data_IF_338866065535
#
_entry.id   IF_338866065535
#
_cell.length_a   1.000
_cell.length_b   1.000
_cell.length_c   1.000
_cell.angle_alpha   90.00
_cell.angle_beta   90.00
_cell.angle_gamma   90.00
#
_symmetry.space_group_name_H-M   'P 1'
#
loop_
_entity.id
_entity.type
_entity.pdbx_description
1 polymer ?
#
# COMPACT_ATOMS: atom_id res chain seq x y z
N UNK A 1 11.79 -24.61 13.60
CA UNK A 1 12.52 -24.22 14.89
C UNK A 1 13.74 -23.86 15.45
N UNK A 2 14.27 -22.89 15.66
CA UNK A 2 15.15 -21.92 15.86
C UNK A 2 15.44 -22.47 17.79
N UNK A 3 16.60 -22.73 18.19
CA UNK A 3 16.90 -23.26 19.78
C UNK A 3 17.24 -21.93 20.38
N UNK A 4 17.57 -20.88 19.81
CA UNK A 4 17.82 -19.55 21.22
C UNK A 4 16.50 -19.16 21.49
N UNK A 5 16.18 -18.89 22.42
CA UNK A 5 14.88 -18.34 23.16
C UNK A 5 15.24 -15.90 23.40
N UNK A 6 14.85 -15.71 23.08
CA UNK A 6 14.93 -14.55 23.24
C UNK A 6 13.78 -13.87 24.45
N UNK A 7 14.43 -12.52 24.55
CA UNK A 7 13.04 -11.49 25.40
C UNK A 7 12.06 -11.00 24.24
N UNK A 8 11.02 -11.40 24.80
CA UNK A 8 9.57 -10.81 23.98
C UNK A 8 9.57 -9.70 23.93
N UNK A 9 9.61 -8.59 23.59
CA UNK A 9 9.35 -6.89 22.81
C UNK A 9 8.28 -6.56 22.83
N UNK A 10 7.43 -7.71 21.61
CA UNK A 10 6.03 -7.09 21.00
C UNK A 10 5.03 -8.67 20.63
N UNK A 11 3.94 -8.52 20.85
CA UNK A 11 3.20 -9.49 20.59
C UNK A 11 1.89 -8.55 19.96
N UNK A 12 1.41 -8.94 18.62
CA UNK A 12 0.90 -8.26 17.87
C UNK A 12 -0.33 -9.13 17.39
N UNK A 13 -1.62 -8.88 16.57
CA UNK A 13 -2.10 -9.62 15.90
C UNK A 13 -1.89 -8.98 14.58
N UNK A 14 -2.02 -9.96 13.61
CA UNK A 14 -1.87 -9.39 12.43
C UNK A 14 -3.22 -8.77 11.81
N UNK A 15 -4.58 -8.50 12.47
CA UNK A 15 -5.29 -8.02 12.30
C UNK A 15 -4.79 -6.40 12.34
N UNK A 16 -4.43 -5.90 13.73
CA UNK A 16 -4.00 -4.52 14.27
C UNK A 16 -2.92 -4.14 13.47
N UNK A 17 -1.94 -5.24 12.97
CA UNK A 17 -0.71 -4.57 12.65
C UNK A 17 -0.12 -5.69 11.35
N UNK A 18 0.05 -5.28 10.25
CA UNK A 18 0.24 -6.88 9.44
C UNK A 18 1.87 -7.07 9.63
N UNK A 19 2.05 -8.26 8.95
CA UNK A 19 3.64 -8.84 9.15
C UNK A 19 4.76 -8.05 8.32
N UNK A 20 4.36 -7.43 7.13
CA UNK A 20 4.90 -6.49 6.47
C UNK A 20 5.67 -5.01 7.30
N UNK A 21 4.18 -4.16 7.89
CA UNK A 21 4.67 -3.48 9.18
C UNK A 21 6.05 -3.81 10.25
N UNK A 22 5.48 -4.68 10.51
CA UNK A 22 6.58 -5.66 11.49
C UNK A 22 7.64 -5.50 11.47
N UNK A 23 7.90 -6.06 10.52
CA UNK A 23 9.36 -6.74 9.49
C UNK A 23 10.13 -4.80 9.08
N UNK A 24 9.28 -4.22 8.51
CA UNK A 24 9.98 -2.81 8.27
C UNK A 24 10.23 -1.50 9.52
N UNK A 25 9.42 -1.93 10.31
CA UNK A 25 9.63 -1.03 11.58
C UNK A 25 11.39 -1.85 12.17
N UNK A 26 11.01 -2.99 12.28
CA UNK A 26 12.48 -3.42 12.89
C UNK A 26 13.81 -3.21 12.26
N UNK A 27 13.19 -3.94 10.55
CA UNK A 27 14.41 -3.18 10.30
C UNK A 27 15.11 -2.20 9.85
N UNK A 28 14.13 -0.69 10.36
CA UNK A 28 14.75 0.34 10.58
C UNK A 28 15.00 0.71 11.93
N UNK A 29 14.41 0.26 12.83
CA UNK A 29 15.21 -0.39 14.65
C UNK A 29 16.58 -0.52 14.53
N UNK A 30 16.63 -1.12 13.09
CA UNK A 30 18.24 -2.03 13.20
C UNK A 30 18.13 -3.45 14.22
N UNK A 31 16.98 -3.88 14.27
CA UNK A 31 16.77 -4.95 15.31
C UNK A 31 18.12 -6.00 15.65
N UNK A 32 18.24 -6.88 16.43
CA UNK A 32 18.97 -7.88 16.21
C UNK A 32 18.03 -9.03 17.39
N UNK A 33 17.61 -10.05 16.47
CA UNK A 33 16.16 -10.96 16.84
C UNK A 33 16.00 -11.45 16.03
N UNK A 34 14.61 -11.77 16.36
CA UNK A 34 13.43 -12.98 15.67
C UNK A 34 12.24 -12.31 15.96
N UNK A 35 11.72 -12.50 14.41
CA UNK A 35 9.88 -11.86 14.03
C UNK A 35 9.64 -13.22 13.97
N UNK A 36 8.40 -13.46 14.61
CA UNK A 36 7.96 -15.04 14.57
C UNK A 36 6.26 -14.83 13.90
N UNK A 37 5.57 -15.55 12.70
CA UNK A 37 4.69 -15.06 13.04
C UNK A 37 3.82 -16.79 12.77
N UNK A 38 2.55 -16.58 13.36
CA UNK A 38 2.25 -18.22 13.61
C UNK A 38 0.67 -17.47 12.65
N UNK A 39 -0.02 -19.09 12.36
CA UNK A 39 -1.69 -19.11 12.07
C UNK A 39 -1.72 -20.14 10.93
N UNK A 40 -2.24 -20.78 10.30
CA UNK A 40 -1.83 -21.79 9.55
C UNK A 40 -0.57 -22.10 9.18
N UNK A 41 0.17 -21.67 8.74
CA UNK A 41 1.76 -21.32 8.28
C UNK A 41 2.67 -21.22 9.76
N UNK A 42 3.65 -21.52 9.93
CA UNK A 42 4.74 -20.78 10.93
C UNK A 42 5.93 -20.29 10.19
N UNK A 43 6.09 -19.19 10.57
CA UNK A 43 7.59 -18.56 10.00
C UNK A 43 8.60 -17.90 11.21
N UNK A 44 9.73 -18.21 10.72
CA UNK A 44 10.62 -17.51 11.71
C UNK A 44 12.01 -16.60 10.61
N UNK A 45 11.81 -15.41 11.33
CA UNK A 45 13.04 -14.22 10.70
C UNK A 45 13.67 -13.81 11.67
N UNK A 46 15.21 -14.10 11.51
CA UNK A 46 16.33 -13.66 12.25
C UNK A 46 16.86 -12.53 11.84
N UNK A 47 17.61 -11.53 12.35
CA UNK A 47 17.68 -10.31 11.99
C UNK A 47 19.08 -10.03 12.89
N UNK A 48 19.90 -9.44 12.18
CA UNK A 48 20.74 -9.01 12.83
C UNK A 48 20.95 -7.29 12.13
N UNK A 49 21.21 -6.41 13.32
CA UNK A 49 21.49 -5.23 13.10
C UNK A 49 20.34 -4.57 12.03
N UNK A 50 19.28 -5.33 11.56
CA UNK A 50 17.92 -4.85 10.80
C UNK A 50 18.30 -5.30 9.51
N UNK A 51 19.30 -6.55 9.65
CA UNK A 51 18.81 -7.19 8.06
C UNK A 51 18.40 -8.75 8.25
N UNK A 52 17.96 -9.64 7.77
CA UNK A 52 17.24 -10.63 7.31
C UNK A 52 18.11 -11.52 7.32
N UNK A 53 18.54 -12.27 8.31
CA UNK A 53 19.77 -12.96 7.66
C UNK A 53 19.79 -14.94 8.02
N UNK A 54 18.11 -15.42 8.64
CA UNK A 54 17.79 -16.64 8.69
C UNK A 54 16.41 -16.71 8.19
N UNK A 55 16.01 -17.54 7.54
CA UNK A 55 14.60 -17.42 7.84
C UNK A 55 14.05 -19.16 7.99
N UNK A 56 13.29 -19.62 9.06
CA UNK A 56 13.02 -21.15 8.94
C UNK A 56 11.03 -20.88 9.36
N UNK A 57 10.19 -21.82 8.77
CA UNK A 57 9.37 -22.17 8.91
C UNK A 57 8.32 -23.68 8.72
N UNK A 58 7.26 -23.68 8.84
CA UNK A 58 6.40 -24.90 8.50
C UNK A 58 5.17 -24.47 7.54
N UNK A 59 5.17 -25.27 6.62
CA UNK A 59 3.59 -24.99 6.25
C UNK A 59 2.54 -25.54 6.58
N UNK A 60 1.12 -25.19 5.83
CA UNK A 60 0.28 -26.04 6.51
C UNK A 60 0.29 -27.64 6.66
N UNK A 61 0.83 -28.37 6.53
CA UNK A 61 1.36 -29.59 6.07
C UNK A 61 2.43 -29.88 6.85
N UNK A 62 2.67 -28.99 8.17
CA UNK A 62 3.68 -29.24 8.70
C UNK A 62 5.49 -29.57 8.63
N UNK A 63 5.16 -29.66 7.52
CA UNK A 63 6.71 -29.52 6.31
C UNK A 63 8.02 -28.53 6.97
N UNK A 64 9.00 -28.52 7.48
CA UNK A 64 10.13 -27.75 7.22
C UNK A 64 10.59 -26.97 5.88
N UNK A 65 10.09 -25.51 6.37
CA UNK A 65 10.77 -24.62 4.99
C UNK A 65 11.70 -24.11 5.41
N UNK A 66 12.86 -23.57 4.69
CA UNK A 66 14.32 -23.05 5.10
C UNK A 66 14.60 -22.76 4.01
N UNK A 67 15.18 -21.21 4.44
CA UNK A 67 16.09 -20.49 3.44
C UNK A 67 14.94 -19.47 2.71
N UNK A 68 15.85 -19.29 1.61
CA UNK A 68 14.88 -18.73 0.54
C UNK A 68 13.32 -19.37 0.18
N UNK A 69 12.99 -20.04 0.38
CA UNK A 69 11.96 -21.12 0.19
C UNK A 69 10.87 -20.54 0.90
N UNK A 70 11.53 -20.27 2.72
CA UNK A 70 10.87 -19.81 3.89
C UNK A 70 10.35 -18.18 3.95
N UNK A 71 11.56 -17.25 2.50
CA UNK A 71 11.02 -16.30 2.19
C UNK A 71 9.90 -16.29 1.58
N UNK A 72 9.80 -17.30 0.35
CA UNK A 72 8.66 -17.34 -0.42
C UNK A 72 7.40 -17.38 0.46
N UNK A 73 7.60 -18.27 1.37
CA UNK A 73 6.18 -18.63 2.12
C UNK A 73 5.53 -17.46 3.02
N UNK A 74 6.96 -16.71 3.36
CA UNK A 74 6.73 -15.36 4.43
C UNK A 74 6.10 -14.32 3.52
N UNK A 75 6.58 -14.13 2.62
CA UNK A 75 6.23 -13.46 1.82
C UNK A 75 4.42 -13.35 1.49
N UNK A 76 3.77 -14.52 1.45
CA UNK A 76 2.59 -14.74 1.72
C UNK A 76 1.90 -14.83 2.64
N UNK A 77 1.93 -14.14 3.28
CA UNK A 77 1.80 -13.71 4.70
C UNK A 77 2.04 -12.44 5.24
N UNK A 78 2.96 -11.33 4.69
CA UNK A 78 2.82 -9.99 4.76
C UNK A 78 1.77 -9.69 5.05
N UNK A 79 0.66 -9.60 4.30
CA UNK A 79 -0.46 -9.13 4.63
C UNK A 79 -1.98 -9.66 4.41
N UNK A 80 -1.51 -10.45 5.67
CA UNK A 80 -2.87 -11.37 5.71
C UNK A 80 -3.44 -10.65 7.27
N UNK A 81 -4.50 -10.67 7.26
CA UNK A 81 -5.71 -9.91 8.39
C UNK A 81 -5.05 -11.01 9.76
N UNK A 82 -4.74 -12.01 9.97
CA UNK A 82 -5.08 -13.57 10.61
C UNK A 82 -3.55 -13.84 11.12
N UNK A 83 -3.50 -14.19 12.03
CA UNK A 83 -2.31 -14.98 12.74
C UNK A 83 -1.83 -14.12 13.73
N UNK A 84 -0.83 -14.39 14.35
CA UNK A 84 -0.15 -13.68 15.84
C UNK A 84 1.22 -13.52 15.15
N UNK A 85 1.73 -12.43 15.46
CA UNK A 85 3.47 -12.15 15.50
C UNK A 85 3.89 -11.78 16.28
N UNK A 86 4.90 -11.97 16.84
CA UNK A 86 6.03 -12.37 18.13
C UNK A 86 7.55 -11.75 17.64
N UNK A 87 7.83 -10.29 18.44
CA UNK A 87 9.55 -9.99 18.26
C UNK A 87 9.69 -10.37 19.48
N UNK A 88 11.09 -10.15 19.21
CA UNK A 88 12.41 -11.13 20.28
C UNK A 88 13.43 -10.22 20.12
N UNK A 89 14.07 -10.16 20.93
CA UNK A 89 15.72 -9.40 20.98
C UNK A 89 16.24 -10.28 21.48
N UNK A 90 17.48 -10.76 20.69
CA UNK A 90 18.48 -11.95 20.37
C UNK A 90 19.47 -11.24 21.07
N UNK A 91 20.46 -11.69 20.91
CA UNK A 91 22.03 -11.49 21.09
C UNK A 91 22.88 -12.13 19.75
N UNK A 92 23.51 -11.24 19.37
CA UNK A 92 24.16 -11.66 18.33
C UNK A 92 24.98 -13.21 18.38
N UNK A 93 25.11 -13.51 19.42
CA UNK A 93 25.49 -14.83 19.57
C UNK A 93 24.43 -16.00 19.86
N UNK A 94 23.21 -15.26 20.15
CA UNK A 94 21.93 -16.49 19.69
C UNK A 94 22.01 -16.68 18.36
N UNK A 95 21.64 -15.59 17.74
CA UNK A 95 21.75 -15.91 16.54
C UNK A 95 22.50 -16.24 15.51
N UNK A 96 23.41 -16.43 16.02
CA UNK A 96 25.11 -17.39 15.53
C UNK A 96 24.61 -18.95 16.02
N UNK A 97 24.39 -18.91 16.63
CA UNK A 97 24.04 -20.25 17.14
C UNK A 97 23.45 -20.90 16.35
N UNK A 98 21.98 -20.45 16.14
CA UNK A 98 20.28 -20.98 15.66
C UNK A 98 21.16 -20.86 14.26
N UNK A 99 22.27 -20.05 13.44
CA UNK A 99 22.47 -20.47 12.25
C UNK A 99 23.08 -21.35 11.88
N UNK A 100 24.54 -21.76 12.84
CA UNK A 100 25.18 -23.01 12.93
C UNK A 100 24.56 -23.94 12.99
N UNK A 101 23.41 -24.29 13.89
CA UNK A 101 22.61 -25.48 14.07
C UNK A 101 22.07 -25.34 12.81
N UNK A 102 21.35 -24.64 12.04
CA UNK A 102 20.71 -24.72 10.74
C UNK A 102 21.34 -24.03 9.57
N UNK A 103 22.19 -24.39 8.62
CA UNK A 103 22.55 -23.58 8.59
C UNK A 103 22.09 -23.43 6.58
N UNK A 104 20.77 -24.10 6.71
CA UNK A 104 20.39 -24.37 5.36
C UNK A 104 19.49 -22.98 5.55
N UNK A 105 19.03 -22.75 6.69
CA UNK A 105 17.75 -21.44 7.37
C UNK A 105 18.52 -20.35 6.68
N UNK A 106 19.96 -19.87 6.49
CA UNK A 106 20.59 -18.73 5.94
C UNK A 106 20.10 -18.08 4.67
N UNK A 107 20.08 -16.77 4.48
CA UNK A 107 19.35 -16.25 3.00
C UNK A 107 20.45 -14.89 2.81
N UNK A 108 20.48 -14.78 1.75
CA UNK A 108 21.04 -13.36 1.25
C UNK A 108 19.98 -12.20 1.44
N UNK A 109 20.37 -11.37 2.88
CA UNK A 109 20.24 -10.16 2.92
C UNK A 109 19.09 -9.29 2.11
N UNK A 110 20.16 -8.58 1.05
CA UNK A 110 19.86 -8.16 -0.24
C UNK A 110 18.34 -8.80 -1.13
N UNK A 111 18.59 -9.99 -1.38
CA UNK A 111 17.29 -10.41 -1.43
C UNK A 111 16.39 -10.76 -0.55
N UNK A 112 16.01 -11.45 0.55
CA UNK A 112 15.52 -11.56 1.68
C UNK A 112 14.15 -10.01 1.51
N UNK A 113 15.41 -8.42 1.87
CA UNK A 113 14.97 -7.83 1.94
C UNK A 113 13.94 -7.06 0.54
N UNK A 114 14.39 -7.48 -0.80
CA UNK A 114 13.78 -6.98 -2.02
C UNK A 114 12.45 -8.11 -2.11
N UNK A 115 12.40 -9.21 -1.84
CA UNK A 115 10.95 -10.13 -1.51
C UNK A 115 10.36 -9.66 -0.30
N UNK A 116 11.04 -9.07 0.56
CA UNK A 116 9.40 -9.05 1.99
C UNK A 116 9.17 -7.34 1.90
N UNK A 117 10.02 -6.49 1.34
CA UNK A 117 9.91 -5.11 1.19
C UNK A 117 9.74 -4.31 -0.15
N UNK A 118 10.52 -5.13 -0.95
CA UNK A 118 10.28 -4.00 -1.96
C UNK A 118 9.14 -4.78 -3.03
N UNK A 119 8.71 -6.07 -2.83
CA UNK A 119 7.77 -6.93 -3.91
C UNK A 119 6.52 -5.46 -4.05
N UNK A 120 6.19 -4.40 -3.20
CA UNK A 120 5.41 -3.60 -3.48
C UNK A 120 5.30 -2.10 -4.34
N UNK A 121 6.86 -2.17 -4.46
CA UNK A 121 7.43 -0.87 -5.05
C UNK A 121 6.86 -1.46 -6.60
N UNK A 122 7.02 -2.33 -7.17
CA UNK A 122 6.89 -2.85 -8.62
C UNK A 122 5.07 -3.06 -8.65
N UNK A 123 4.67 -3.89 -8.26
CA UNK A 123 3.33 -4.37 -8.28
C UNK A 123 2.35 -3.75 -7.88
N UNK A 124 2.48 -2.46 -6.92
CA UNK A 124 1.56 -1.54 -6.58
C UNK A 124 1.84 -0.16 -7.55
N UNK A 125 3.07 -0.41 -8.34
CA UNK A 125 3.03 0.64 -9.54
C UNK A 125 2.32 0.17 -10.52
N UNK A 126 2.11 -1.13 -10.71
CA UNK A 126 1.68 -1.89 -12.37
C UNK A 126 0.32 -1.65 -12.12
N UNK A 127 -0.15 -2.20 -11.15
CA UNK A 127 -1.47 -2.56 -10.66
C UNK A 127 -2.76 -0.94 -10.24
N UNK A 128 -1.91 -0.11 -9.95
CA UNK A 128 -2.39 1.64 -9.77
C UNK A 128 -2.45 2.05 -10.95
N UNK A 129 -2.19 1.78 -12.07
CA UNK A 129 -2.14 2.53 -13.48
C UNK A 129 -3.70 1.96 -14.76
N UNK A 130 -3.83 1.24 -14.51
CA UNK A 130 -4.37 0.09 -16.05
C UNK A 130 -5.50 -0.19 -16.39
N UNK A 131 -6.37 0.33 -15.71
CA UNK A 131 -7.89 0.39 -16.01
C UNK A 131 -8.81 1.41 -16.10
N UNK A 132 -9.20 1.80 -14.64
CA UNK A 132 -9.96 3.37 -14.40
C UNK A 132 -9.04 4.51 -15.00
N UNK A 133 -7.63 4.41 -15.19
CA UNK A 133 -6.91 5.40 -15.31
C UNK A 133 -6.78 5.96 -17.00
N UNK A 134 -6.82 4.48 -17.86
CA UNK A 134 -6.73 4.90 -19.32
C UNK A 134 -8.30 5.15 -19.60
N UNK A 135 -9.23 5.04 -19.15
CA UNK A 135 -10.71 5.62 -19.73
C UNK A 135 -10.77 6.91 -19.54
N UNK A 136 -10.48 7.27 -18.15
CA UNK A 136 -10.13 8.98 -17.66
C UNK A 136 -9.16 9.33 -18.90
N UNK A 137 -7.96 8.94 -18.71
CA UNK A 137 -7.10 9.93 -19.76
C UNK A 137 -7.61 9.55 -21.42
N UNK A 138 -8.60 8.44 -21.98
CA UNK A 138 -9.16 9.04 -23.07
C UNK A 138 -9.81 9.67 -23.48
N UNK A 139 -10.74 10.00 -22.36
CA UNK A 139 -11.74 11.13 -22.50
C UNK A 139 -11.83 12.72 -22.07
N UNK A 140 -10.30 12.55 -21.19
CA UNK A 140 -9.72 13.89 -21.52
C UNK A 140 -8.37 14.10 -22.27
N UNK A 141 -8.78 14.44 -23.58
CA UNK A 141 -7.61 14.78 -24.45
C UNK A 141 -6.88 15.86 -24.04
N UNK A 142 -5.23 15.39 -24.16
CA UNK A 142 -4.67 16.27 -23.25
C UNK A 142 -3.88 16.74 -21.73
N UNK A 143 -4.34 16.15 -21.50
CA UNK A 143 -4.10 15.67 -19.83
C UNK A 143 -3.38 14.40 -19.63
N UNK A 144 -2.23 14.33 -19.06
CA UNK A 144 -1.25 13.46 -18.54
C UNK A 144 -2.15 12.87 -16.89
N UNK A 145 -2.05 11.55 -16.96
CA UNK A 145 -2.17 11.03 -15.77
C UNK A 145 -1.08 10.46 -14.53
N UNK A 146 -1.06 11.02 -13.33
CA UNK A 146 -0.19 10.67 -12.13
C UNK A 146 -0.99 9.82 -10.94
N UNK A 147 -0.79 8.99 -10.04
CA UNK A 147 -0.67 8.48 -9.40
C UNK A 147 -0.45 9.46 -8.08
N UNK A 148 -1.29 10.04 -7.50
CA UNK A 148 -1.14 11.20 -6.26
C UNK A 148 -0.60 10.47 -4.93
N UNK A 149 0.79 11.17 -4.53
CA UNK A 149 0.62 10.83 -2.88
C UNK A 149 -0.61 12.04 -2.34
N UNK A 150 -0.99 10.94 -1.39
CA UNK A 150 -2.09 11.10 -0.31
C UNK A 150 -1.74 12.35 -0.26
N UNK A 151 -0.45 13.25 0.60
CA UNK A 151 -0.29 14.50 1.37
C UNK A 151 0.15 15.38 0.13
N UNK A 152 0.04 15.20 -0.86
CA UNK A 152 -0.10 16.13 -2.07
C UNK A 152 -1.33 16.50 -2.42
N UNK A 153 -2.30 15.59 -2.28
CA UNK A 153 -3.65 15.68 -2.36
C UNK A 153 -4.43 16.41 -1.11
N UNK A 154 -3.98 16.26 0.25
CA UNK A 154 -3.93 16.94 1.21
C UNK A 154 -3.73 18.44 1.15
N UNK A 155 -2.47 18.66 0.83
CA UNK A 155 -1.66 19.85 0.37
C UNK A 155 -2.35 20.40 -0.54
N UNK A 156 -2.88 20.39 -1.55
CA UNK A 156 -3.66 20.53 -2.86
C UNK A 156 -5.36 21.44 -2.04
N UNK A 157 -5.41 20.60 -1.33
CA UNK A 157 -7.06 20.86 -0.91
C UNK A 157 -6.79 22.16 0.16
N UNK A 158 -6.28 21.98 1.09
CA UNK A 158 -6.30 22.85 2.13
C UNK A 158 -5.45 24.26 1.44
N UNK A 159 -4.68 24.21 0.53
CA UNK A 159 -4.11 25.66 0.19
C UNK A 159 -5.26 26.12 -1.08
N UNK A 160 -6.20 25.41 -1.02
CA UNK A 160 -7.35 26.01 -2.15
C UNK A 160 -8.66 26.71 -1.77
N UNK A 161 -9.09 27.57 -1.92
CA UNK A 161 -10.41 27.94 -1.98
C UNK A 161 -11.29 27.71 -2.23
N UNK A 162 -12.30 26.91 -1.89
CA UNK A 162 -13.58 26.09 -2.05
C UNK A 162 -14.51 27.27 -2.86
N UNK A 163 -15.10 26.88 -4.09
CA UNK A 163 -15.84 27.59 -4.98
C UNK A 163 -16.79 26.90 -5.19
N UNK A 164 -17.27 25.92 -5.07
CA UNK A 164 -18.22 25.09 -5.75
C UNK A 164 -18.22 23.55 -5.08
N UNK A 165 -19.24 23.09 -4.48
CA UNK A 165 -19.78 21.55 -3.66
C UNK A 165 -20.89 21.04 -4.76
N UNK A 166 -20.91 20.12 -5.08
CA UNK A 166 -22.54 19.58 -5.61
C UNK A 166 -22.27 18.29 -5.07
N UNK A 167 -23.09 17.66 -4.29
CA UNK A 167 -23.77 15.94 -4.13
C UNK A 167 -24.45 15.72 -5.06
N UNK A 168 -24.04 14.31 -6.12
CA UNK A 168 -25.06 13.61 -6.70
C UNK A 168 -25.97 12.32 -6.34
N UNK A 169 -26.67 11.86 -6.91
CA UNK A 169 -27.60 10.99 -6.54
C UNK A 169 -26.25 9.61 -6.75
N UNK A 170 -26.81 8.29 -5.87
CA UNK A 170 -25.93 7.28 -6.21
C UNK A 170 -26.20 6.78 -7.99
N UNK A 171 -25.32 6.41 -8.51
CA UNK A 171 -25.86 5.58 -10.08
C UNK A 171 -25.63 6.91 -10.96
N UNK A 172 -24.84 8.20 -10.75
CA UNK A 172 -24.89 9.36 -11.55
C UNK A 172 -23.45 8.74 -12.09
N UNK A 173 -23.38 9.33 -13.63
CA UNK A 173 -22.53 8.36 -14.32
C UNK A 173 -20.97 9.56 -13.99
N UNK A 174 -20.24 9.25 -13.21
CA UNK A 174 -19.21 9.99 -13.00
C UNK A 174 -18.16 10.55 -13.86
N UNK A 175 -17.79 10.13 -15.05
CA UNK A 175 -17.38 10.79 -16.68
C UNK A 175 -17.85 11.97 -17.09
N UNK A 176 -19.38 12.09 -17.08
CA UNK A 176 -20.07 13.50 -17.46
C UNK A 176 -20.51 13.94 -16.90
N UNK A 177 -20.51 14.14 -15.46
CA UNK A 177 -20.21 14.93 -14.52
C UNK A 177 -18.93 15.87 -14.61
N UNK A 178 -18.11 14.90 -14.63
CA UNK A 178 -16.62 15.71 -14.74
C UNK A 178 -16.45 16.78 -15.87
N UNK A 179 -16.85 16.07 -17.29
CA UNK A 179 -17.07 16.89 -18.32
C UNK A 179 -17.66 18.16 -18.57
N UNK A 180 -18.97 18.27 -17.57
CA UNK A 180 -20.07 18.91 -17.50
C UNK A 180 -19.23 20.26 -16.70
N UNK A 181 -18.39 19.51 -15.54
CA UNK A 181 -17.83 21.11 -14.93
C UNK A 181 -16.50 21.27 -15.42
N UNK A 182 -15.99 20.31 -16.13
CA UNK A 182 -14.62 21.16 -17.35
C UNK A 182 -15.09 22.20 -18.33
N UNK A 183 -16.22 21.74 -18.65
CA UNK A 183 -16.71 22.84 -19.96
C UNK A 183 -17.50 24.05 -19.24
N UNK A 184 -18.07 24.15 -18.05
CA UNK A 184 -18.20 25.16 -17.32
C UNK A 184 -16.75 26.22 -17.05
N UNK A 185 -15.78 25.62 -17.04
CA UNK A 185 -14.98 26.00 -16.15
C UNK A 185 -13.96 26.42 -17.80
N UNK A 186 -14.04 25.84 -18.82
CA UNK A 186 -13.07 26.18 -19.93
C UNK A 186 -14.22 27.31 -20.57
N UNK A 187 -15.70 27.56 -20.52
CA UNK A 187 -16.33 28.36 -21.00
C UNK A 187 -16.70 29.86 -19.54
N UNK A 188 -15.30 30.08 -19.24
CA UNK A 188 -15.15 30.43 -17.93
C UNK A 188 -16.35 31.61 -17.08
N UNK A 189 -17.35 30.25 -16.98
CA UNK A 189 -18.33 30.92 -15.85
C UNK A 189 -17.92 30.71 -14.39
N UNK A 190 -16.71 29.04 -13.91
CA UNK A 190 -15.92 29.10 -13.14
C UNK A 190 -14.41 29.57 -13.35
N UNK A 191 -13.94 30.83 -12.39
CA UNK A 191 -12.42 30.83 -12.23
C UNK A 191 -11.26 29.60 -11.52
N UNK A 192 -11.11 28.51 -12.05
CA UNK A 192 -10.85 27.56 -11.33
C UNK A 192 -9.50 26.76 -11.76
N UNK A 193 -8.75 26.52 -10.78
CA UNK A 193 -7.45 25.55 -11.31
C UNK A 193 -7.25 24.59 -10.89
N UNK A 194 -8.06 23.92 -9.79
CA UNK A 194 -8.05 22.62 -9.37
C UNK A 194 -9.45 22.10 -9.42
N UNK A 195 -9.91 21.12 -9.89
CA UNK A 195 -11.27 19.97 -9.34
C UNK A 195 -10.73 18.97 -8.83
N UNK A 196 -11.25 19.37 -7.59
CA UNK A 196 -11.22 17.86 -7.02
C UNK A 196 -12.56 16.67 -6.74
N UNK A 197 -12.27 15.78 -6.68
CA UNK A 197 -13.32 14.76 -7.06
C UNK A 197 -13.56 13.52 -6.11
N UNK A 198 -14.64 13.88 -5.03
CA UNK A 198 -14.56 12.49 -4.59
C UNK A 198 -15.54 11.53 -5.10
N UNK A 199 -14.79 10.35 -5.22
CA UNK A 199 -15.90 9.43 -5.84
C UNK A 199 -15.96 7.94 -4.79
N UNK A 200 -17.30 8.15 -4.30
CA UNK A 200 -17.54 6.56 -3.65
C UNK A 200 -18.11 5.59 -4.43
N UNK A 201 -17.14 4.87 -4.49
CA UNK A 201 -17.84 3.35 -4.88
C UNK A 201 -17.11 2.49 -3.54
N UNK A 202 -17.45 1.73 -3.54
CA UNK A 202 -16.37 0.46 -2.88
C UNK A 202 -15.24 0.76 -2.58
N UNK A 203 -14.30 1.80 -2.81
CA UNK A 203 -13.27 1.82 -2.84
C UNK A 203 -13.46 3.52 -2.74
N UNK A 204 -12.80 4.83 -1.41
CA UNK A 204 -12.95 5.91 -1.70
C UNK A 204 -11.74 6.69 -2.91
N UNK A 205 -11.98 6.86 -3.66
CA UNK A 205 -11.13 7.41 -5.01
C UNK A 205 -11.45 9.03 -4.87
N UNK A 206 -10.23 9.86 -4.63
CA UNK A 206 -10.15 11.31 -4.95
C UNK A 206 -9.46 11.42 -6.38
N UNK A 207 -9.85 12.75 -7.10
CA UNK A 207 -9.40 12.81 -8.55
C UNK A 207 -8.78 14.44 -8.26
N UNK A 208 -7.39 14.91 -8.19
CA UNK A 208 -7.38 16.37 -8.43
C UNK A 208 -7.01 16.80 -9.87
N UNK A 209 -8.00 16.93 -10.39
CA UNK A 209 -7.79 17.64 -11.68
C UNK A 209 -6.94 19.32 -11.73
N UNK A 210 -5.21 19.54 -12.26
CA UNK A 210 -4.84 20.75 -12.51
C UNK A 210 -5.23 21.07 -13.45
N UNK A 211 -5.89 21.65 -13.88
CA UNK A 211 -5.82 22.38 -15.39
C UNK A 211 -5.29 23.32 -16.08
N UNK A 212 -4.28 23.97 -15.10
CA UNK A 212 -3.17 24.59 -15.76
C UNK A 212 -2.00 23.70 -16.25
N UNK A 213 -2.05 22.62 -15.29
CA UNK A 213 -0.63 22.00 -15.84
C UNK A 213 -1.09 20.83 -16.88
N UNK A 214 -2.69 20.75 -17.12
CA UNK A 214 -3.55 19.49 -17.86
C UNK A 214 -2.70 18.16 -16.53
N UNK A 215 -2.80 18.06 -15.52
CA UNK A 215 -2.58 16.90 -14.73
C UNK A 215 -3.79 16.43 -14.01
N UNK A 216 -4.55 15.05 -14.02
CA UNK A 216 -4.91 14.61 -12.96
C UNK A 216 -4.53 13.70 -11.98
N UNK A 217 -4.66 13.92 -10.92
CA UNK A 217 -3.77 13.13 -10.18
C UNK A 217 -4.71 12.40 -9.45
N UNK A 218 -4.81 11.02 -9.03
CA UNK A 218 -5.78 10.50 -8.32
C UNK A 218 -5.13 9.76 -7.35
N UNK A 219 -6.11 9.40 -6.56
CA UNK A 219 -5.73 8.53 -4.88
C UNK A 219 -7.00 7.73 -4.44
N UNK A 220 -6.52 6.48 -4.20
CA UNK A 220 -7.70 5.62 -3.92
C UNK A 220 -7.20 5.18 -2.62
N UNK A 221 -8.69 5.20 -1.34
CA UNK A 221 -8.42 4.33 -0.33
C UNK A 221 -8.47 2.81 -0.68
N UNK A 222 -7.78 1.62 -0.47
CA UNK A 222 -7.60 0.61 -0.57
C UNK A 222 -9.29 0.17 -0.06
N UNK A 223 -9.82 -0.79 -0.70
CA UNK A 223 -10.56 -2.24 -0.34
C UNK A 223 -10.65 -2.79 -1.31
N UNK A 224 -9.48 -2.93 -2.12
CA UNK A 224 -9.30 -3.76 -4.07
C UNK A 224 -8.51 -5.43 -2.98
N UNK A 225 -9.49 -5.91 -2.42
CA UNK A 225 -9.31 -7.43 -2.46
C UNK A 225 -10.74 -8.40 -2.97
N UNK A 226 -11.77 -7.92 -3.68
CA UNK A 226 -12.56 -8.55 -3.52
C UNK A 226 -13.39 -8.05 -4.90
N UNK A 227 -13.25 -6.82 -5.58
CA UNK A 227 -14.30 -6.16 -6.66
C UNK A 227 -13.54 -6.01 -8.07
N UNK A 228 -12.42 -6.82 -8.25
CA UNK A 228 -11.61 -6.38 -9.46
C UNK A 228 -12.43 -6.77 -10.90
N UNK A 229 -13.95 -7.87 -10.53
CA UNK A 229 -14.35 -9.13 -11.80
C UNK A 229 -15.82 -8.14 -11.81
N UNK A 230 -16.20 -7.42 -11.58
CA UNK A 230 -17.41 -6.71 -12.03
C UNK A 230 -17.08 -5.24 -12.71
N UNK A 231 -17.82 -5.02 -13.90
CA UNK A 231 -18.12 -3.94 -14.48
C UNK A 231 -17.68 -2.63 -13.44
N UNK A 232 -16.82 -2.09 -13.38
CA UNK A 232 -17.29 -0.63 -12.60
C UNK A 232 -18.12 0.33 -13.45
N UNK A 233 -19.25 0.55 -12.98
CA UNK A 233 -20.03 1.49 -13.16
C UNK A 233 -19.61 2.71 -12.45
N UNK A 234 -18.78 3.36 -12.02
CA UNK A 234 -18.10 4.52 -11.79
C UNK A 234 -19.36 5.57 -10.87
N UNK A 235 -19.57 5.89 -9.85
CA UNK A 235 -20.67 6.69 -9.01
C UNK A 235 -19.78 8.01 -8.34
N UNK A 236 -20.02 9.04 -8.78
CA UNK A 236 -19.59 10.05 -8.12
C UNK A 236 -20.97 10.74 -7.34
N UNK A 237 -20.29 10.83 -6.22
CA UNK A 237 -21.46 11.10 -5.04
C UNK A 237 -20.70 12.49 -4.97
N UNK A 238 -19.74 13.10 -4.63
CA UNK A 238 -19.28 14.39 -4.69
C UNK A 238 -18.30 14.97 -5.60
N UNK A 239 -18.48 16.50 -5.52
CA UNK A 239 -17.38 16.94 -6.59
C UNK A 239 -17.01 18.46 -5.77
N UNK A 240 -16.12 18.86 -5.39
CA UNK A 240 -16.12 19.83 -4.86
C UNK A 240 -14.57 20.74 -6.33
N UNK A 241 -15.36 21.91 -6.42
CA UNK A 241 -14.33 22.53 -7.21
C UNK A 241 -13.27 23.83 -6.66
N UNK A 242 -12.35 24.24 -6.48
CA UNK A 242 -11.24 24.40 -5.84
C UNK A 242 -10.75 25.89 -6.62
N UNK A 243 -10.50 26.85 -6.12
CA UNK A 243 -9.57 28.18 -6.61
C UNK A 243 -7.95 28.29 -5.99
N UNK A 244 -6.97 27.96 -6.57
CA UNK A 244 -6.07 27.90 -5.69
C UNK A 244 -5.42 29.64 -6.43
N UNK A 245 -5.76 30.91 -5.35
CA UNK A 245 -4.82 32.22 -5.72
C UNK A 245 -3.54 32.07 -5.91
N UNK A 246 -3.12 32.60 -6.78
CA UNK A 246 -1.43 32.98 -7.22
C UNK A 246 -1.45 33.37 -6.18
N UNK A 247 0.41 32.68 -5.22
CA UNK A 247 1.33 33.61 -4.54
C UNK A 247 2.08 34.24 -5.65
#
# INVERSE_FOLDING_TARGET
MFISSGRPIEIVDAYRKKLRDVIESYIEKKLTGRISYRNKIEIHLELENGKIIACRGSDERGNIIEGNECIDLASRALETDEGAIEVQELTREQVSIDISESPQSHVDPDEAARKLIEHKKEKALEERTSKPLEEIARELPGFRIEAADPFEMIDIVTKAKLLYTKRYPEGAEGLKIIKEIIEQIQNRKIKAEIIYVKMSNNTTCRLAINLKKKVVSVECEEKIDRIAKEKLKHTIHQVAVFYIPRT
#
